data_IF_738927625768
#
_entry.id   IF_738927625768
#
_cell.length_a   1.000
_cell.length_b   1.000
_cell.length_c   1.000
_cell.angle_alpha   90.00
_cell.angle_beta   90.00
_cell.angle_gamma   90.00
#
_symmetry.space_group_name_H-M   'P 1'
#
loop_
_entity.id
_entity.type
_entity.pdbx_description
1 polymer ?
#
# COMPACT_ATOMS: atom_id res chain seq x y z
N UNK A 1 11.74 9.45 -11.68
CA UNK A 1 10.84 8.69 -11.58
C UNK A 1 10.33 8.10 -12.65
N UNK A 2 9.83 7.08 -12.95
CA UNK A 2 9.23 6.54 -14.10
C UNK A 2 7.45 6.04 -13.33
N UNK A 3 7.22 6.82 -14.31
CA UNK A 3 6.01 7.58 -14.63
C UNK A 3 4.57 5.98 -15.47
N UNK A 4 5.28 5.14 -16.00
CA UNK A 4 4.19 4.24 -16.82
C UNK A 4 4.82 2.76 -16.72
N UNK A 5 3.92 1.88 -16.64
CA UNK A 5 3.95 0.56 -16.34
C UNK A 5 3.37 0.01 -17.99
N UNK A 6 3.04 -1.44 -17.81
CA UNK A 6 2.43 -2.11 -19.25
C UNK A 6 1.11 -1.56 -19.39
N UNK A 7 0.16 -1.61 -18.38
CA UNK A 7 -1.05 -0.76 -18.41
C UNK A 7 -1.39 0.31 -18.62
N UNK A 8 -0.84 0.82 -17.27
CA UNK A 8 -1.23 2.09 -16.41
C UNK A 8 -0.60 3.16 -16.79
N UNK A 9 -0.48 4.73 -16.78
CA UNK A 9 0.19 5.44 -16.37
C UNK A 9 0.24 6.08 -14.62
N UNK A 10 0.66 7.02 -14.63
CA UNK A 10 1.02 7.71 -13.61
C UNK A 10 0.80 9.29 -13.99
N UNK A 11 -0.12 10.22 -14.23
CA UNK A 11 0.02 11.22 -14.57
C UNK A 11 -0.31 12.45 -13.60
N UNK A 12 0.31 13.04 -13.29
CA UNK A 12 0.51 14.32 -12.76
C UNK A 12 -1.20 15.34 -12.16
N UNK A 13 -1.66 15.54 -11.60
CA UNK A 13 -3.07 16.26 -11.22
C UNK A 13 -2.93 17.93 -11.96
N UNK A 14 -3.38 17.67 -13.55
CA UNK A 14 -3.53 19.20 -14.15
C UNK A 14 -4.82 20.07 -14.05
N UNK A 15 -4.53 20.91 -12.94
CA UNK A 15 -5.85 21.57 -12.43
C UNK A 15 -6.19 22.13 -12.88
N UNK A 16 -5.51 22.73 -14.50
CA UNK A 16 -6.33 23.56 -15.73
C UNK A 16 -7.57 23.31 -15.98
N UNK A 17 -7.51 21.93 -15.70
CA UNK A 17 -9.23 21.23 -16.37
C UNK A 17 -9.67 20.71 -15.68
N UNK A 18 -9.92 21.10 -13.85
CA UNK A 18 -10.38 20.48 -13.20
C UNK A 18 -12.24 19.89 -12.78
N UNK A 19 -12.94 20.05 -13.94
CA UNK A 19 -13.95 19.71 -14.37
C UNK A 19 -13.94 18.35 -14.86
N UNK A 20 -13.59 17.11 -14.02
CA UNK A 20 -13.85 15.79 -14.18
C UNK A 20 -14.75 14.82 -12.82
N UNK A 21 -16.09 14.73 -13.69
CA UNK A 21 -16.87 14.32 -12.68
C UNK A 21 -16.51 13.25 -12.34
N UNK A 22 -15.72 12.13 -12.74
CA UNK A 22 -15.12 11.08 -12.53
C UNK A 22 -13.95 11.15 -11.63
N UNK A 23 -13.62 11.98 -11.30
CA UNK A 23 -11.93 12.79 -10.10
C UNK A 23 -12.93 12.68 -9.00
N UNK A 24 -14.39 13.81 -8.92
CA UNK A 24 -14.94 13.72 -7.82
C UNK A 24 -15.64 12.34 -7.35
N UNK A 25 -15.84 11.59 -8.00
CA UNK A 25 -16.70 10.49 -7.37
C UNK A 25 -15.58 9.22 -6.81
N UNK A 26 -14.40 9.52 -7.82
CA UNK A 26 -13.06 8.62 -7.05
C UNK A 26 -12.99 8.89 -5.66
N UNK A 27 -12.62 10.81 -5.95
CA UNK A 27 -12.51 11.74 -4.48
C UNK A 27 -13.53 11.22 -3.37
N UNK A 28 -14.35 11.32 -3.69
CA UNK A 28 -15.50 10.74 -2.37
C UNK A 28 -14.93 9.64 -2.34
N UNK A 29 -15.05 8.45 -3.22
CA UNK A 29 -15.31 7.12 -2.97
C UNK A 29 -13.51 6.92 -1.87
N UNK A 30 -12.78 7.64 -2.24
CA UNK A 30 -11.50 8.17 -1.45
C UNK A 30 -11.41 8.45 -0.15
N UNK A 31 -11.94 9.47 -0.02
CA UNK A 31 -12.29 9.60 1.32
C UNK A 31 -13.52 9.16 2.14
N UNK A 32 -14.09 8.60 1.99
CA UNK A 32 -14.71 7.35 2.48
C UNK A 32 -13.73 6.22 2.94
N UNK A 33 -13.08 5.72 2.31
CA UNK A 33 -12.38 4.42 2.46
C UNK A 33 -10.77 4.30 3.19
N UNK A 34 -10.53 5.74 2.38
CA UNK A 34 -8.82 5.77 3.21
C UNK A 34 -8.69 6.69 4.17
N UNK A 35 -8.38 6.63 5.40
CA UNK A 35 -7.51 7.47 6.47
C UNK A 35 -7.48 9.06 6.17
N UNK A 36 -6.49 9.11 5.69
CA UNK A 36 -5.70 10.51 5.12
C UNK A 36 -6.61 11.13 4.81
N UNK A 37 -7.15 11.08 3.24
CA UNK A 37 -8.16 11.81 2.24
C UNK A 37 -9.12 12.13 3.81
N UNK A 38 -10.05 11.22 4.90
CA UNK A 38 -11.04 11.10 5.47
C UNK A 38 -10.47 12.48 6.74
N UNK A 39 -9.43 12.78 7.01
CA UNK A 39 -8.77 13.34 8.27
C UNK A 39 -8.01 14.56 7.35
N UNK A 40 -8.03 14.61 6.30
CA UNK A 40 -7.47 15.51 5.65
C UNK A 40 -8.40 17.14 6.30
N UNK A 41 -8.05 18.31 6.53
CA UNK A 41 -8.23 19.51 7.01
C UNK A 41 -9.27 20.08 6.03
N UNK A 42 -9.08 20.28 4.73
CA UNK A 42 -9.58 20.39 3.50
C UNK A 42 -10.42 19.80 2.96
N UNK A 43 -11.65 19.15 2.34
CA UNK A 43 -12.04 17.94 1.96
C UNK A 43 -12.38 18.25 0.33
N UNK A 44 -11.35 18.81 -0.21
CA UNK A 44 -10.81 19.23 -1.48
C UNK A 44 -9.82 18.22 -1.84
N UNK A 45 -10.18 17.77 -3.22
CA UNK A 45 -8.49 17.13 -3.76
C UNK A 45 -7.51 17.41 -4.20
N UNK A 46 -7.88 19.07 -4.69
CA UNK A 46 -7.08 19.98 -5.17
C UNK A 46 -5.58 20.19 -3.79
N UNK A 47 -6.56 20.28 -2.61
CA UNK A 47 -5.79 20.94 -1.42
C UNK A 47 -5.19 19.83 -0.87
N UNK A 48 -5.88 18.36 -0.81
CA UNK A 48 -4.95 17.33 -0.77
C UNK A 48 -3.62 16.72 -1.53
N UNK A 49 -4.03 17.21 -2.17
CA UNK A 49 -2.88 17.04 -3.71
C UNK A 49 -1.77 17.52 -3.24
N UNK A 50 -1.85 19.06 -2.73
CA UNK A 50 -0.63 20.00 -2.47
C UNK A 50 0.00 19.76 -1.52
N UNK A 51 -0.55 19.15 -0.56
CA UNK A 51 0.18 18.34 0.88
C UNK A 51 0.74 17.38 0.97
N UNK A 52 0.35 16.05 -0.52
CA UNK A 52 0.70 15.33 -0.94
C UNK A 52 2.40 15.41 -1.76
N UNK A 53 3.23 14.46 -1.16
CA UNK A 53 4.21 14.28 -1.96
C UNK A 53 4.49 14.21 -2.93
N UNK A 54 3.52 12.74 -3.83
CA UNK A 54 3.07 12.13 -4.67
C UNK A 54 1.22 12.34 -4.59
N UNK A 55 0.34 12.94 -5.61
CA UNK A 55 -0.95 12.87 -5.60
C UNK A 55 -1.22 12.38 -7.22
N UNK A 56 -1.40 11.73 -7.58
CA UNK A 56 -1.48 11.35 -9.06
C UNK A 56 -2.43 10.40 -10.06
N UNK A 57 -3.24 11.23 -10.92
CA UNK A 57 -4.50 10.38 -11.75
C UNK A 57 -3.87 8.77 -12.23
N UNK A 58 -3.97 7.62 -11.68
CA UNK A 58 -3.64 6.00 -12.39
C UNK A 58 -4.44 6.40 -14.32
N UNK A 59 -3.59 6.43 -14.95
CA UNK A 59 -4.39 6.80 -16.55
C UNK A 59 -4.09 5.14 -17.06
N UNK A 60 -4.94 4.45 -17.72
CA UNK A 60 -5.30 3.62 -18.29
C UNK A 60 -4.57 3.92 -19.52
N UNK A 61 -3.68 3.01 -20.48
CA UNK A 61 -3.28 3.10 -21.74
C UNK A 61 -3.90 1.94 -22.48
N UNK A 62 -5.00 2.53 -23.69
CA UNK A 62 -5.46 2.26 -24.50
C UNK A 62 -4.69 1.77 -25.23
N UNK A 63 -4.57 0.41 -26.08
CA UNK A 63 -3.85 -0.90 -27.15
C UNK A 63 -5.28 0.31 -28.32
N UNK A 64 -4.74 0.42 -29.23
CA UNK A 64 -5.59 0.41 -30.21
C UNK A 64 -5.37 -1.07 -31.24
N UNK A 65 -6.48 -1.69 -31.01
CA UNK A 65 -6.62 -2.61 -32.28
C UNK A 65 -6.75 -2.79 -33.61
N UNK A 66 -5.53 -1.98 -34.62
CA UNK A 66 -5.54 -2.15 -35.45
C UNK A 66 -6.52 -2.68 -36.59
N UNK A 67 -7.53 -2.47 -37.13
CA UNK A 67 -8.23 -3.24 -38.09
C UNK A 67 -7.57 -2.31 -39.44
N UNK A 68 -6.61 -2.89 -39.10
CA UNK A 68 -5.54 -2.88 -40.56
C UNK A 68 -6.74 -3.87 -41.83
N UNK A 69 -7.19 -3.62 -42.41
CA UNK A 69 -7.71 -3.64 -43.78
C UNK A 69 -7.05 -3.14 -44.76
N UNK A 70 -5.61 -3.36 -45.34
CA UNK A 70 -4.63 -2.27 -46.30
C UNK A 70 -3.50 -3.16 -46.35
N UNK A 71 -3.24 -3.58 -47.29
CA UNK A 71 -1.83 -3.79 -47.25
C UNK A 71 -0.89 -2.55 -47.47
N UNK A 72 0.37 -3.01 -46.90
CA UNK A 72 1.33 -1.93 -46.77
C UNK A 72 1.93 -1.38 -45.80
N UNK A 73 1.87 -0.81 -44.66
CA UNK A 73 3.44 -0.24 -44.39
C UNK A 73 4.35 -0.54 -43.65
N UNK A 74 5.64 0.32 -43.12
CA UNK A 74 6.87 -0.55 -42.81
C UNK A 74 6.34 -0.46 -41.30
N UNK A 75 7.29 -0.86 -40.10
CA UNK A 75 7.21 -0.66 -38.50
C UNK A 75 8.12 0.16 -38.70
N UNK A 76 7.91 1.55 -38.26
CA UNK A 76 8.45 2.65 -37.50
C UNK A 76 8.02 2.69 -35.73
N UNK A 77 9.04 1.91 -35.34
CA UNK A 77 8.71 1.71 -34.00
C UNK A 77 8.86 3.39 -33.03
N UNK A 78 7.74 4.12 -33.40
CA UNK A 78 7.53 5.16 -32.81
C UNK A 78 5.69 4.93 -31.79
N UNK A 79 5.81 4.11 -30.45
CA UNK A 79 4.32 3.75 -29.85
C UNK A 79 4.10 5.04 -29.74
N UNK A 80 2.97 5.83 -30.65
CA UNK A 80 1.97 7.04 -30.73
C UNK A 80 0.80 6.30 -29.49
N UNK A 81 1.15 6.53 -28.46
CA UNK A 81 0.07 6.25 -27.16
C UNK A 81 -1.23 7.80 -27.56
N UNK A 82 -2.25 7.67 -27.37
CA UNK A 82 -2.98 8.80 -28.04
C UNK A 82 -4.67 8.77 -28.07
N UNK A 83 -4.92 7.96 -26.20
CA UNK A 83 -6.01 7.97 -25.47
C UNK A 83 -5.58 7.60 -23.73
N UNK A 84 -5.45 8.16 -23.09
CA UNK A 84 -4.89 7.99 -21.59
C UNK A 84 -6.61 7.85 -21.07
N UNK A 85 -7.49 6.82 -20.52
CA UNK A 85 -8.36 6.87 -19.87
C UNK A 85 -8.04 6.97 -18.38
N UNK A 86 -8.52 8.46 -17.86
CA UNK A 86 -8.57 8.15 -16.01
C UNK A 86 -9.19 7.21 -15.13
N UNK A 87 -8.72 6.50 -14.51
CA UNK A 87 -9.67 5.28 -13.96
C UNK A 87 -9.07 5.20 -11.99
N UNK A 88 -8.41 5.87 -11.68
CA UNK A 88 -8.24 6.01 -10.17
C UNK A 88 -7.25 7.29 -9.82
N UNK A 89 -7.11 7.21 -8.65
CA UNK A 89 -5.92 7.87 -7.62
C UNK A 89 -5.38 7.69 -7.33
N UNK A 90 -4.32 7.56 -6.39
CA UNK A 90 -2.93 7.10 -5.85
C UNK A 90 -2.31 8.54 -5.36
N UNK A 91 -1.88 8.37 -3.92
CA UNK A 91 -1.05 9.45 -3.33
C UNK A 91 -0.09 8.77 -2.17
N UNK A 92 0.83 9.18 -2.21
CA UNK A 92 1.72 9.45 -1.09
C UNK A 92 1.71 10.69 0.06
N UNK A 93 1.55 11.06 1.04
CA UNK A 93 1.90 11.68 2.21
C UNK A 93 3.04 11.53 3.09
N UNK A 94 3.55 12.71 3.43
CA UNK A 94 5.20 12.32 4.36
C UNK A 94 3.61 12.11 5.87
N UNK A 95 4.67 11.60 6.70
CA UNK A 95 4.15 11.23 8.35
C UNK A 95 4.10 12.33 8.69
N UNK A 96 3.23 12.83 9.19
CA UNK A 96 2.89 14.05 10.50
C UNK A 96 4.29 13.78 11.63
N UNK A 97 4.72 14.87 11.37
CA UNK A 97 5.94 15.23 12.36
C UNK A 97 7.57 15.05 11.66
N UNK A 98 8.00 15.90 11.75
CA UNK A 98 9.43 16.08 11.33
C UNK A 98 10.23 15.22 11.97
N UNK A 99 10.10 13.74 11.15
CA UNK A 99 10.75 12.36 11.33
C UNK A 99 12.34 11.77 10.89
N UNK A 100 12.62 11.84 11.40
CA UNK A 100 14.41 11.34 11.03
C UNK A 100 14.01 9.84 10.52
N UNK A 101 12.88 9.30 10.93
CA UNK A 101 12.51 7.92 10.92
C UNK A 101 12.10 7.69 9.10
N UNK A 102 11.98 9.29 7.89
CA UNK A 102 11.74 8.78 6.68
C UNK A 102 10.29 7.79 6.36
N UNK A 103 9.26 8.32 7.10
CA UNK A 103 8.07 7.43 6.78
C UNK A 103 7.19 8.50 5.97
N UNK A 104 6.39 7.65 5.16
CA UNK A 104 5.37 8.28 4.21
C UNK A 104 3.81 7.01 4.27
N UNK A 105 2.69 7.66 4.37
CA UNK A 105 1.36 7.13 3.90
C UNK A 105 1.48 6.74 2.50
N UNK A 106 0.90 5.88 1.76
CA UNK A 106 0.50 5.41 0.89
C UNK A 106 -1.24 5.22 0.74
N UNK A 107 -1.89 5.66 -0.46
CA UNK A 107 -3.56 5.02 -0.48
C UNK A 107 -3.45 4.96 -2.51
N UNK A 108 -4.80 4.30 -2.70
CA UNK A 108 -4.90 4.05 -3.54
C UNK A 108 -6.69 3.62 -3.92
N UNK A 109 -6.99 4.06 -5.11
CA UNK A 109 -8.49 4.15 -5.50
C UNK A 109 -8.51 3.68 -6.93
N UNK A 110 -9.26 3.02 -7.63
CA UNK A 110 -9.48 2.34 -8.61
C UNK A 110 -10.76 2.57 -9.35
N UNK A 111 -11.36 3.01 -9.94
CA UNK A 111 -12.96 2.84 -10.52
C UNK A 111 -13.19 1.79 -10.70
N UNK A 112 -14.60 1.47 -9.85
CA UNK A 112 -15.42 0.43 -10.11
C UNK A 112 -15.48 -0.67 -11.44
N UNK A 113 -15.91 0.01 -12.52
CA UNK A 113 -15.39 -0.41 -14.03
C UNK A 113 -14.13 -1.32 -14.50
N UNK A 114 -13.11 -0.49 -13.64
CA UNK A 114 -11.44 -1.11 -13.44
C UNK A 114 -11.39 -1.81 -12.98
N UNK A 115 -11.54 -2.13 -11.40
CA UNK A 115 -10.99 -3.02 -10.67
C UNK A 115 -10.86 -4.31 -10.76
N UNK A 116 -9.86 -5.18 -10.11
CA UNK A 116 -9.81 -6.86 -10.51
C UNK A 116 -9.33 -7.07 -11.25
N UNK A 117 -8.65 -6.22 -12.53
CA UNK A 117 -7.72 -6.20 -13.54
C UNK A 117 -6.52 -5.97 -13.42
N UNK A 118 -5.95 -5.92 -13.04
CA UNK A 118 -4.12 -5.49 -11.73
C UNK A 118 -3.54 -4.11 -11.51
N UNK A 119 -4.69 -3.23 -12.14
CA UNK A 119 -4.52 -1.90 -12.85
C UNK A 119 -3.82 -0.92 -11.46
N UNK A 120 -4.37 -1.56 -9.89
CA UNK A 120 -3.95 -0.47 -8.99
C UNK A 120 -2.53 -0.94 -8.18
N UNK A 121 -2.36 -2.75 -8.62
CA UNK A 121 -1.32 -3.12 -8.54
C UNK A 121 0.32 -2.50 -9.19
N UNK A 122 -0.03 -2.83 -10.30
CA UNK A 122 0.56 -1.75 -11.16
C UNK A 122 1.16 0.15 -11.06
N UNK A 123 -0.37 0.39 -10.47
CA UNK A 123 -0.15 2.14 -10.20
C UNK A 123 0.58 2.17 -9.03
N UNK A 124 0.58 1.08 -8.17
CA UNK A 124 0.95 0.94 -6.69
C UNK A 124 2.62 0.72 -6.53
N UNK A 125 2.84 -0.52 -7.57
CA UNK A 125 4.20 -0.66 -7.94
C UNK A 125 5.02 0.42 -8.27
N UNK A 126 4.51 1.43 -9.19
CA UNK A 126 5.12 2.71 -9.66
C UNK A 126 5.29 4.16 -8.01
N UNK A 127 4.37 4.14 -7.64
CA UNK A 127 4.57 4.63 -6.87
C UNK A 127 5.33 4.70 -5.44
N UNK A 128 5.59 2.95 -5.19
CA UNK A 128 6.35 2.88 -4.14
C UNK A 128 7.90 2.88 -4.70
N UNK A 129 7.75 2.25 -5.87
CA UNK A 129 9.70 2.57 -6.95
C UNK A 129 10.00 4.23 -6.83
N UNK A 130 8.90 4.92 -6.60
CA UNK A 130 9.65 6.50 -6.67
C UNK A 130 9.65 6.29 -5.13
N UNK A 131 9.00 6.21 -4.06
CA UNK A 131 9.15 6.35 -3.17
C UNK A 131 10.00 5.90 -2.10
N UNK A 132 10.68 4.71 -2.72
CA UNK A 132 11.81 3.78 -1.78
C UNK A 132 12.89 4.24 -2.90
N UNK A 133 12.98 4.51 -4.09
CA UNK A 133 14.45 4.04 -4.92
C UNK A 133 14.82 5.50 -5.15
N UNK A 134 13.98 6.89 -5.51
CA UNK A 134 13.87 8.20 -5.97
C UNK A 134 13.97 9.16 -4.48
N UNK A 135 12.81 8.88 -3.60
CA UNK A 135 12.43 10.02 -2.04
C UNK A 135 13.59 8.69 -0.77
N UNK A 136 13.84 7.99 -1.24
CA UNK A 136 14.93 6.88 0.09
C UNK A 136 13.70 6.97 1.11
N UNK A 137 12.61 6.93 1.48
CA UNK A 137 12.03 6.62 2.42
C UNK A 137 12.23 4.88 2.84
N UNK A 138 12.88 5.31 4.59
CA UNK A 138 13.10 4.05 4.76
C UNK A 138 11.88 3.22 5.04
N UNK A 139 10.35 3.94 5.29
CA UNK A 139 9.46 2.97 5.67
C UNK A 139 8.21 3.77 4.97
N UNK A 140 7.14 2.69 4.41
CA UNK A 140 5.85 3.19 3.68
C UNK A 140 4.85 2.56 4.54
N UNK A 141 4.03 2.90 4.75
CA UNK A 141 2.78 2.51 5.42
C UNK A 141 1.54 2.81 4.72
N UNK A 142 0.02 1.91 5.05
CA UNK A 142 -1.03 2.39 4.43
C UNK A 142 -1.67 1.72 5.83
N UNK A 143 -3.26 2.97 5.97
CA UNK A 143 -3.95 2.35 7.26
C UNK A 143 -5.26 2.51 6.56
N UNK A 144 -5.61 1.08 7.00
CA UNK A 144 -7.24 1.07 6.88
C UNK A 144 -8.65 0.69 7.26
N UNK A 145 -9.43 1.56 7.21
CA UNK A 145 -10.56 1.99 8.00
C UNK A 145 -11.42 0.10 8.06
N UNK A 146 -11.97 0.30 9.26
CA UNK A 146 -12.68 -1.06 9.30
C UNK A 146 -13.80 -1.01 8.45
N UNK A 147 -14.28 -0.83 7.01
CA UNK A 147 -15.10 -0.54 6.16
C UNK A 147 -14.95 -2.05 5.23
N UNK A 148 -16.32 -2.39 4.43
CA UNK A 148 -16.51 -2.84 3.40
C UNK A 148 -15.17 -3.02 2.24
N UNK A 149 -14.62 -2.04 2.12
CA UNK A 149 -13.64 -2.31 0.83
C UNK A 149 -12.35 -2.60 1.82
N UNK A 150 -11.53 -2.80 3.07
CA UNK A 150 -10.57 -3.59 3.63
C UNK A 150 -10.04 -4.38 3.44
N UNK A 151 -10.72 -5.41 3.06
CA UNK A 151 -10.25 -6.92 2.82
C UNK A 151 -9.95 -6.93 1.38
N UNK A 152 -10.18 -6.29 0.78
CA UNK A 152 -9.57 -6.17 -0.97
C UNK A 152 -8.38 -5.05 -0.94
N UNK A 153 -8.09 -4.17 -0.03
CA UNK A 153 -7.19 -3.49 0.41
C UNK A 153 -5.88 -4.33 0.79
N UNK A 154 -6.61 -4.65 1.90
CA UNK A 154 -5.18 -5.83 2.48
C UNK A 154 -4.86 -6.59 1.45
N UNK A 155 -5.76 -7.48 0.72
CA UNK A 155 -5.31 -8.09 -0.35
C UNK A 155 -4.12 -7.79 -1.05
N UNK A 156 -4.60 -6.39 -1.73
CA UNK A 156 -3.28 -5.79 -2.87
C UNK A 156 -2.30 -5.29 -2.06
N UNK A 157 -1.97 -4.66 -0.94
CA UNK A 157 -0.89 -4.31 0.21
C UNK A 157 -0.12 -5.61 0.40
N UNK A 158 -1.34 -6.32 0.81
CA UNK A 158 0.09 -7.71 1.38
C UNK A 158 0.69 -8.33 -0.14
N UNK A 159 -0.10 -8.50 -0.93
CA UNK A 159 0.29 -9.10 -2.09
C UNK A 159 1.33 -8.16 -3.18
N UNK A 160 1.70 -6.85 -2.57
CA UNK A 160 2.72 -6.11 -3.26
C UNK A 160 4.02 -6.22 -1.96
N UNK A 161 3.86 -6.97 -0.82
CA UNK A 161 4.72 -7.27 0.10
C UNK A 161 4.65 -6.57 1.09
N UNK A 162 3.56 -6.03 1.80
CA UNK A 162 3.38 -5.14 2.98
C UNK A 162 2.85 -6.36 3.83
N UNK A 163 3.27 -5.42 5.52
CA UNK A 163 3.52 -6.78 6.68
C UNK A 163 2.03 -5.59 7.39
N UNK A 164 1.60 -6.70 7.82
CA UNK A 164 0.16 -6.06 9.35
C UNK A 164 1.17 -6.01 10.31
N UNK A 165 0.77 -4.52 10.91
CA UNK A 165 1.58 -4.82 12.27
C UNK A 165 0.68 -4.18 13.16
N UNK A 166 -0.58 -3.98 13.28
CA UNK A 166 -1.43 -4.07 14.36
C UNK A 166 -3.00 -3.42 13.55
N UNK A 167 -3.97 -3.22 14.84
CA UNK A 167 -5.12 -2.30 14.64
C UNK A 167 -5.24 -1.78 15.95
N UNK A 168 -5.53 -0.45 15.60
CA UNK A 168 -5.38 1.29 16.63
C UNK A 168 -7.71 0.85 16.43
N UNK A 169 -7.78 0.58 17.65
CA UNK A 169 -9.26 0.19 18.04
C UNK A 169 -10.20 1.62 18.61
N UNK A 170 -10.84 1.94 17.32
CA UNK A 170 -11.73 2.76 17.86
C UNK A 170 -11.08 4.30 17.48
N UNK A 171 -9.31 4.31 16.71
CA UNK A 171 -8.96 5.49 16.63
C UNK A 171 -9.22 6.70 15.34
N UNK A 172 -10.05 6.38 14.95
CA UNK A 172 -11.09 7.32 14.22
C UNK A 172 -12.50 7.78 14.05
N UNK A 173 -12.54 8.88 14.11
CA UNK A 173 -14.45 9.13 14.03
C UNK A 173 -14.92 9.58 12.59
N UNK A 174 -15.58 8.22 11.97
CA UNK A 174 -15.94 8.79 10.27
C UNK A 174 -17.62 9.42 10.85
N UNK A 175 -17.57 10.11 10.14
CA UNK A 175 -18.78 10.97 9.91
C UNK A 175 -19.75 10.11 9.16
N UNK A 176 -20.99 10.12 9.58
CA UNK A 176 -21.57 9.10 8.19
C UNK A 176 -22.73 10.04 7.92
N UNK A 177 -22.80 9.85 6.57
CA UNK A 177 -23.46 10.28 5.30
C UNK A 177 -24.55 11.02 5.82
N UNK A 178 -24.84 12.91 6.01
CA UNK A 178 -25.99 13.46 6.12
C UNK A 178 -26.23 13.94 7.61
N UNK A 179 -25.39 12.73 8.60
CA UNK A 179 -25.58 13.26 10.06
C UNK A 179 -24.87 14.04 10.60
N UNK A 180 -25.24 14.38 11.90
CA UNK A 180 -24.70 15.09 13.09
C UNK A 180 -23.60 14.58 13.99
N UNK A 181 -23.69 12.84 13.40
CA UNK A 181 -22.99 11.82 14.65
C UNK A 181 -22.15 10.89 13.96
N UNK A 182 -20.99 11.08 14.46
CA UNK A 182 -19.76 9.92 13.50
C UNK A 182 -19.83 8.95 14.41
N UNK A 183 -19.20 7.53 13.88
CA UNK A 183 -18.91 6.55 14.63
C UNK A 183 -17.34 6.03 14.72
N UNK A 184 -16.64 5.90 15.88
CA UNK A 184 -15.47 5.37 15.70
C UNK A 184 -15.51 3.59 15.38
N UNK A 185 -14.44 4.02 14.13
CA UNK A 185 -14.09 2.70 13.51
C UNK A 185 -12.34 2.57 13.54
N UNK A 186 -11.94 1.14 13.80
CA UNK A 186 -10.87 0.39 14.52
C UNK A 186 -9.99 0.80 12.87
N UNK A 187 -8.87 1.09 12.96
CA UNK A 187 -7.66 1.62 11.89
C UNK A 187 -6.65 0.37 11.84
N UNK A 188 -6.56 -0.29 10.76
CA UNK A 188 -5.61 -1.37 10.65
C UNK A 188 -4.10 -0.88 9.88
N UNK A 189 -3.13 -1.20 10.17
CA UNK A 189 -1.84 -0.67 9.72
C UNK A 189 -1.02 -2.22 8.55
N UNK A 190 -0.95 -1.23 7.83
CA UNK A 190 0.19 -1.93 7.19
C UNK A 190 1.21 -1.32 6.74
N UNK A 191 2.70 -1.72 6.80
CA UNK A 191 3.58 -1.26 6.30
C UNK A 191 4.91 -2.20 5.79
N UNK A 192 5.76 -1.50 4.74
CA UNK A 192 6.77 -2.02 4.07
C UNK A 192 8.02 -1.11 4.11
N UNK A 193 9.15 -2.11 4.82
CA UNK A 193 10.85 -1.10 4.87
C UNK A 193 11.00 -1.31 3.59
N UNK A 194 12.46 -0.34 3.47
CA UNK A 194 13.39 -0.39 2.31
C UNK A 194 14.30 -1.81 2.22
N UNK A 195 14.09 -2.04 2.98
CA UNK A 195 15.04 -3.61 3.15
C UNK A 195 14.34 -4.85 2.52
N UNK A 196 12.93 -4.83 2.84
CA UNK A 196 11.64 -5.84 2.37
C UNK A 196 11.50 -5.56 0.49
N UNK A 197 11.68 -4.15 0.78
CA UNK A 197 11.57 -3.83 -0.72
C UNK A 197 12.83 -4.23 -1.74
N UNK A 198 13.91 -3.95 -0.99
CA UNK A 198 15.20 -4.27 -1.85
C UNK A 198 15.01 -5.82 -2.18
N UNK A 199 15.07 -6.89 -0.96
CA UNK A 199 15.12 -8.19 -0.85
C UNK A 199 13.62 -8.68 -2.10
N UNK A 200 12.76 -8.34 -2.05
CA UNK A 200 11.79 -8.74 -2.82
C UNK A 200 12.23 -7.92 -4.28
N UNK A 201 12.90 -7.03 -4.59
CA UNK A 201 13.51 -7.13 -6.14
C UNK A 201 14.31 -7.72 -6.71
N UNK A 202 15.33 -8.15 -5.71
CA UNK A 202 16.34 -8.76 -5.76
C UNK A 202 15.63 -10.53 -6.08
N UNK A 203 14.93 -10.82 -5.39
CA UNK A 203 14.04 -12.41 -5.58
C UNK A 203 13.52 -12.56 -6.81
N UNK A 204 12.63 -11.23 -7.19
CA UNK A 204 11.93 -10.78 -8.34
C UNK A 204 13.08 -10.92 -10.06
N UNK A 205 14.58 -10.68 -9.44
CA UNK A 205 14.91 -10.95 -10.56
C UNK A 205 16.00 -11.55 -10.92
N UNK A 206 15.92 -12.66 -9.86
CA UNK A 206 16.70 -14.09 -9.43
C UNK A 206 16.35 -15.00 -10.46
N UNK A 207 15.02 -15.37 -11.10
CA UNK A 207 14.12 -16.18 -11.13
C UNK A 207 13.83 -17.31 -10.53
N UNK A 208 14.84 -17.36 -9.35
CA UNK A 208 14.50 -18.38 -7.94
C UNK A 208 13.13 -18.56 -7.52
N UNK A 209 12.11 -17.93 -7.32
CA UNK A 209 10.91 -17.30 -7.47
C UNK A 209 9.96 -16.83 -8.75
N UNK A 210 9.04 -17.43 -9.41
CA UNK A 210 8.13 -17.54 -9.75
C UNK A 210 6.94 -17.30 -8.68
N UNK A 211 7.66 -17.12 -7.75
CA UNK A 211 6.61 -16.80 -6.18
C UNK A 211 5.60 -16.31 -6.81
N UNK A 212 4.16 -16.80 -6.44
CA UNK A 212 3.09 -16.44 -6.11
C UNK A 212 3.11 -14.97 -5.45
N UNK A 213 2.55 -13.82 -5.87
CA UNK A 213 2.35 -12.75 -4.80
C UNK A 213 1.51 -13.37 -3.33
N UNK A 214 2.59 -13.02 -2.08
CA UNK A 214 1.96 -13.57 -0.96
C UNK A 214 0.67 -13.36 -0.61
N UNK A 215 -0.11 -13.96 -0.15
CA UNK A 215 -1.61 -14.07 -0.05
C UNK A 215 -1.73 -13.27 1.50
N UNK A 216 -2.91 -13.41 1.66
CA UNK A 216 -3.46 -12.60 3.16
C UNK A 216 -3.00 -13.69 4.45
N UNK A 217 -3.10 -15.43 3.69
CA UNK A 217 -2.58 -15.89 4.90
C UNK A 217 -1.50 -16.19 5.05
N UNK A 218 -0.58 -16.79 4.02
CA UNK A 218 1.19 -16.50 3.93
C UNK A 218 1.46 -15.62 5.11
N UNK A 219 1.11 -14.21 5.10
CA UNK A 219 1.01 -13.33 5.82
C UNK A 219 0.92 -13.32 7.27
N UNK A 220 -0.20 -14.04 7.38
CA UNK A 220 -0.85 -14.44 8.44
C UNK A 220 0.14 -15.01 9.54
N UNK A 221 0.16 -16.39 8.49
CA UNK A 221 1.08 -17.65 9.30
C UNK A 221 2.49 -17.07 9.72
N UNK A 222 3.44 -16.45 8.60
CA UNK A 222 4.39 -16.15 8.69
C UNK A 222 4.26 -14.81 9.91
N UNK A 223 3.42 -14.02 10.44
CA UNK A 223 3.51 -13.07 11.15
C UNK A 223 3.59 -13.74 12.97
N UNK A 224 1.81 -14.75 12.80
CA UNK A 224 2.25 -15.77 14.01
C UNK A 224 3.44 -16.44 14.40
N UNK A 225 3.90 -16.91 13.17
CA UNK A 225 5.21 -17.72 13.43
C UNK A 225 6.49 -16.68 13.99
N UNK A 226 6.64 -15.34 13.62
CA UNK A 226 7.02 -14.62 14.57
C UNK A 226 6.94 -14.13 16.16
N UNK A 227 5.28 -13.71 16.27
CA UNK A 227 5.48 -13.46 17.42
C UNK A 227 5.15 -14.21 18.48
N UNK A 228 5.20 -15.74 17.93
CA UNK A 228 5.88 -17.13 18.43
C UNK A 228 7.27 -17.10 18.94
N UNK A 229 8.11 -17.03 18.13
CA UNK A 229 9.61 -16.96 18.33
C UNK A 229 9.51 -16.41 19.35
N UNK A 230 9.01 -14.82 19.04
CA UNK A 230 9.86 -13.71 19.63
C UNK A 230 8.76 -13.75 21.45
N UNK A 231 7.64 -14.88 21.50
CA UNK A 231 7.14 -14.96 22.68
C UNK A 231 8.28 -15.99 23.45
N UNK A 232 8.59 -17.06 22.91
CA UNK A 232 10.06 -18.06 23.11
C UNK A 232 10.77 -17.10 23.58
N UNK A 233 11.41 -16.36 22.70
CA UNK A 233 12.82 -15.90 23.19
C UNK A 233 12.29 -14.33 24.52
N UNK A 234 11.35 -14.02 24.90
CA UNK A 234 10.88 -13.38 25.68
C UNK A 234 10.84 -13.87 26.93
N UNK A 235 10.19 -15.25 27.20
CA UNK A 235 10.14 -16.27 27.97
C UNK A 235 11.49 -16.81 28.23
N UNK A 236 12.30 -17.37 27.51
CA UNK A 236 14.09 -17.39 27.90
C UNK A 236 14.47 -16.28 28.20
N UNK A 237 14.73 -15.16 27.95
CA UNK A 237 15.00 -14.18 28.93
C UNK A 237 14.15 -13.70 30.22
N UNK A 238 13.32 -14.49 30.60
CA UNK A 238 12.60 -13.76 31.63
C UNK A 238 12.47 -14.89 32.70
N UNK A 239 12.47 -16.05 32.05
CA UNK A 239 12.36 -17.58 33.15
C UNK A 239 13.71 -17.96 32.75
N UNK A 240 14.49 -17.87 32.63
CA UNK A 240 15.98 -17.93 33.88
C UNK A 240 15.54 -18.53 35.14
N UNK A 241 14.36 -19.19 35.58
CA UNK A 241 15.02 -19.77 36.86
C UNK A 241 16.24 -20.16 37.57
N UNK A 242 16.57 -19.10 38.13
CA UNK A 242 17.69 -19.09 39.04
C UNK A 242 18.06 -20.60 39.46
N UNK A 243 18.87 -21.05 38.61
CA UNK A 243 19.79 -22.26 38.63
C UNK A 243 20.90 -22.35 40.07
N UNK A 244 19.84 -22.65 41.21
CA UNK A 244 21.00 -22.59 42.37
C UNK A 244 21.47 -24.38 42.48
N UNK A 245 22.45 -24.39 42.45
CA UNK A 245 23.26 -25.63 41.69
C UNK A 245 22.85 -26.39 43.37
N UNK A 246 22.08 -26.89 43.44
CA UNK A 246 21.43 -28.05 44.50
C UNK A 246 23.04 -29.02 44.82
N UNK A 247 23.82 -28.58 45.51
CA UNK A 247 24.43 -29.65 45.72
C UNK A 247 24.08 -29.81 47.52
N UNK A 248 23.98 -31.43 47.52
CA UNK A 248 23.88 -32.08 48.61
C UNK A 248 23.44 -33.25 48.53
N UNK A 249 24.17 -34.60 47.69
CA UNK A 249 23.33 -35.91 48.96
C UNK A 249 24.39 -36.64 49.53
N UNK A 250 24.53 -35.97 50.63
CA UNK A 250 25.30 -36.97 51.55
C UNK A 250 24.41 -37.93 52.00
N UNK A 251 24.69 -39.24 51.25
CA UNK A 251 24.37 -40.36 52.17
C UNK A 251 25.50 -41.00 53.33
N UNK A 252 24.84 -40.60 54.84
CA UNK A 252 25.44 -41.36 55.68
C UNK A 252 24.73 -42.69 55.56
N UNK A 253 25.60 -43.67 55.64
CA UNK A 253 25.47 -45.06 55.83
C UNK A 253 26.44 -45.45 56.71
N UNK A 254 25.64 -46.00 58.18
CA UNK A 254 26.09 -46.62 59.21
C UNK A 254 25.37 -47.61 59.54
#
# INVERSE_FOLDING_TARGET
MLTHSQNVALSPLDFSNCQNALLDVLWSELTESAVEPMQAPVPYLINFAEDCLLCAIVMLKKKYEDQVSGDFTIPLEEEVFHEEEPIGIVYVTAAPAQNAAQEANVGIIISECHQRKGFAREAMELALKWAFEDLKFHRIQAAFMNDAKKDRAMRLFVGQGFTHEGTRRRSILKPERGGVVGVWKDVTYLAMLDTEWAVRNMLKHRDIGGGTAPTLWDEMFARHTREREDMVKWDEKHNRIRKVSSTETLRHGE
#
